data_IF_276992158188
#
_entry.id   IF_276992158188
#
_cell.length_a   1.000
_cell.length_b   1.000
_cell.length_c   1.000
_cell.angle_alpha   90.00
_cell.angle_beta   90.00
_cell.angle_gamma   90.00
#
_symmetry.space_group_name_H-M   'P 1'
#
loop_
_entity.id
_entity.type
_entity.pdbx_description
1 polymer ?
#
# COMPACT_ATOMS: atom_id res chain seq x y z
N UNK A 1 21.06 -31.84 -0.09
CA UNK A 1 20.14 -32.48 -0.47
C UNK A 1 19.20 -31.24 -0.57
N UNK A 2 18.27 -31.08 -2.46
CA UNK A 2 16.95 -29.89 -2.38
C UNK A 2 15.96 -30.84 -1.75
N UNK A 3 15.30 -30.25 -1.06
CA UNK A 3 13.98 -30.72 -0.73
C UNK A 3 13.36 -30.67 -1.90
N UNK A 4 12.28 -31.85 -2.30
CA UNK A 4 11.39 -31.19 -3.61
C UNK A 4 10.49 -30.24 -2.87
N UNK A 5 10.27 -29.10 -3.64
CA UNK A 5 8.88 -28.52 -3.31
C UNK A 5 7.79 -28.72 -3.92
N UNK A 6 7.17 -29.31 -3.38
CA UNK A 6 5.46 -29.46 -4.06
C UNK A 6 5.62 -28.54 -4.52
N UNK A 7 4.87 -28.82 -6.05
CA UNK A 7 3.98 -27.63 -6.92
C UNK A 7 2.97 -27.31 -6.07
N UNK A 8 2.94 -26.11 -5.29
CA UNK A 8 1.63 -25.65 -4.78
C UNK A 8 0.72 -25.64 -6.50
N UNK A 9 -0.39 -26.12 -6.49
CA UNK A 9 -1.00 -26.36 -7.35
C UNK A 9 -1.44 -24.49 -7.75
N UNK A 10 -1.05 -24.24 -8.88
CA UNK A 10 -1.28 -22.79 -9.23
C UNK A 10 -2.71 -22.38 -8.99
N UNK A 11 -2.88 -21.93 -8.08
CA UNK A 11 -4.30 -21.13 -7.62
C UNK A 11 -5.21 -20.57 -8.99
N UNK A 12 -6.02 -21.06 -9.43
CA UNK A 12 -6.94 -20.57 -10.34
C UNK A 12 -7.99 -19.56 -10.09
N UNK A 13 -8.11 -18.06 -11.00
CA UNK A 13 -9.62 -17.75 -10.92
C UNK A 13 -10.06 -17.65 -12.77
N UNK A 14 -11.61 -17.07 -11.94
CA UNK A 14 -12.37 -16.96 -13.68
C UNK A 14 -12.21 -15.42 -13.72
N UNK A 15 -11.26 -14.50 -14.95
CA UNK A 15 -11.40 -13.66 -15.13
C UNK A 15 -11.97 -12.49 -15.93
N UNK A 16 -12.35 -11.71 -15.99
CA UNK A 16 -13.02 -11.16 -17.55
C UNK A 16 -12.38 -11.03 -18.35
N UNK A 17 -12.45 -11.01 -19.78
CA UNK A 17 -11.56 -10.76 -21.11
C UNK A 17 -12.52 -9.33 -21.55
N UNK A 18 -12.04 -8.86 -22.29
CA UNK A 18 -12.35 -7.58 -23.05
C UNK A 18 -13.33 -7.91 -23.88
N UNK A 19 -13.48 -9.01 -24.44
CA UNK A 19 -14.64 -9.38 -25.10
C UNK A 19 -15.94 -10.02 -24.32
N UNK A 20 -16.01 -9.56 -23.47
CA UNK A 20 -16.69 -10.02 -21.77
C UNK A 20 -16.75 -11.81 -21.80
N UNK A 21 -15.67 -12.63 -22.51
CA UNK A 21 -15.56 -13.72 -21.99
C UNK A 21 -15.27 -13.94 -20.65
N UNK A 22 -15.53 -15.07 -20.06
CA UNK A 22 -14.52 -15.63 -18.79
C UNK A 22 -13.28 -16.49 -19.43
N UNK A 23 -12.07 -16.30 -18.92
CA UNK A 23 -10.88 -17.31 -19.00
C UNK A 23 -10.28 -17.48 -17.58
N UNK A 24 -10.12 -19.01 -17.52
CA UNK A 24 -9.53 -19.26 -16.06
C UNK A 24 -8.41 -18.87 -16.46
N UNK A 25 -8.03 -17.60 -15.21
CA UNK A 25 -6.12 -17.10 -14.96
C UNK A 25 -5.60 -17.93 -13.72
N UNK A 26 -4.62 -18.16 -14.21
CA UNK A 26 -3.40 -19.04 -13.58
C UNK A 26 -2.29 -18.59 -12.86
N UNK A 27 -3.04 -18.22 -11.41
CA UNK A 27 -1.49 -16.80 -10.38
C UNK A 27 -0.37 -17.61 -10.81
N UNK A 28 1.36 -16.78 -10.75
CA UNK A 28 2.54 -17.22 -10.86
C UNK A 28 2.73 -17.02 -9.37
N UNK A 29 3.69 -17.88 -8.67
CA UNK A 29 4.44 -18.11 -7.71
C UNK A 29 5.03 -16.50 -7.07
N UNK A 30 4.30 -16.13 -5.67
CA UNK A 30 4.41 -14.34 -5.20
C UNK A 30 6.30 -15.07 -5.11
N UNK A 31 6.84 -13.30 -5.33
CA UNK A 31 8.27 -12.82 -4.92
C UNK A 31 8.22 -12.76 -3.39
N UNK A 32 9.35 -13.57 -3.26
CA UNK A 32 9.50 -12.99 -1.46
C UNK A 32 10.06 -12.53 -0.90
N UNK A 33 9.66 -11.50 -0.73
CA UNK A 33 9.96 -10.03 0.30
C UNK A 33 10.59 -10.05 1.46
N UNK A 34 11.34 -9.66 1.84
CA UNK A 34 11.60 -10.00 3.49
C UNK A 34 10.86 -8.62 4.35
N UNK A 35 10.41 -9.23 5.60
CA UNK A 35 9.77 -8.63 6.53
C UNK A 35 10.14 -6.99 6.74
N UNK A 36 11.59 -7.17 7.35
CA UNK A 36 12.01 -6.16 7.05
C UNK A 36 13.75 -6.06 6.33
N UNK A 37 13.94 -4.90 5.47
CA UNK A 37 15.16 -4.96 4.91
C UNK A 37 16.74 -4.75 5.98
N UNK A 38 17.30 -5.54 5.75
CA UNK A 38 18.71 -5.45 5.88
C UNK A 38 19.73 -4.59 5.44
N UNK A 39 19.82 -3.72 6.05
CA UNK A 39 20.69 -2.67 5.97
C UNK A 39 20.49 -1.60 4.90
N UNK A 40 20.98 -0.58 4.34
CA UNK A 40 21.10 0.24 3.47
C UNK A 40 20.37 -0.37 2.42
N UNK A 41 19.60 0.47 1.34
CA UNK A 41 19.28 0.60 0.14
C UNK A 41 20.60 0.93 -0.91
N UNK A 42 21.10 0.82 -2.02
CA UNK A 42 22.21 1.49 -2.68
C UNK A 42 21.41 2.60 -3.08
N UNK A 43 20.44 2.80 -3.24
CA UNK A 43 19.48 4.17 -3.99
C UNK A 43 18.66 4.55 -3.00
N UNK A 44 18.96 6.06 -3.26
CA UNK A 44 17.18 6.79 -2.27
C UNK A 44 16.28 6.47 -2.89
N UNK A 45 15.49 5.52 -2.61
CA UNK A 45 13.88 5.13 -3.28
C UNK A 45 12.56 5.40 -2.71
N UNK A 46 12.43 6.71 -2.76
CA UNK A 46 11.09 7.27 -1.93
C UNK A 46 9.55 6.06 -2.62
N UNK A 47 8.72 6.27 -1.77
CA UNK A 47 7.18 5.50 -2.34
C UNK A 47 6.31 7.11 -2.24
N UNK A 48 5.47 7.21 -3.38
CA UNK A 48 4.37 7.53 -3.13
C UNK A 48 3.27 7.32 -2.29
N UNK A 49 3.11 7.25 -1.22
CA UNK A 49 1.92 6.31 -0.44
C UNK A 49 0.69 6.96 -0.43
N UNK A 50 -0.61 6.14 -0.53
CA UNK A 50 -1.89 5.84 -1.14
C UNK A 50 -2.10 6.95 0.43
N UNK A 51 -3.59 6.68 0.45
CA UNK A 51 -4.95 6.69 1.87
C UNK A 51 -5.59 5.47 1.62
N UNK A 52 -5.88 4.93 2.99
CA UNK A 52 -6.74 3.91 3.23
C UNK A 52 -8.27 4.54 3.32
N UNK A 53 -9.15 4.54 2.51
CA UNK A 53 -11.02 5.17 3.10
C UNK A 53 -11.02 4.59 4.32
N UNK A 54 -11.68 5.08 5.15
CA UNK A 54 -12.88 4.58 6.14
C UNK A 54 -14.32 4.14 5.51
N UNK A 55 -14.20 2.78 5.53
CA UNK A 55 -15.09 2.27 4.61
C UNK A 55 -16.69 2.06 5.35
N UNK A 56 -16.43 2.68 6.79
CA UNK A 56 -18.06 2.41 7.49
C UNK A 56 -18.22 4.18 8.10
N UNK A 57 -17.56 4.70 7.62
CA UNK A 57 -17.88 6.32 7.99
C UNK A 57 -19.21 6.71 6.89
N UNK A 58 -20.08 7.41 8.37
CA UNK A 58 -20.81 7.74 7.91
C UNK A 58 -20.99 9.33 6.95
N UNK A 59 -20.31 9.07 6.43
CA UNK A 59 -19.56 10.43 4.83
C UNK A 59 -20.28 10.66 3.87
N UNK A 60 -20.24 11.41 2.93
CA UNK A 60 -20.63 11.52 1.26
C UNK A 60 -19.43 10.81 0.23
N UNK A 61 -19.21 9.84 0.30
CA UNK A 61 -17.57 9.25 -0.27
C UNK A 61 -17.14 9.93 -1.45
N UNK A 62 -18.16 11.03 -1.94
CA UNK A 62 -17.96 12.36 -3.43
C UNK A 62 -17.29 13.28 -2.77
N UNK A 63 -18.00 13.71 -1.74
CA UNK A 63 -17.72 14.93 -1.16
C UNK A 63 -16.28 15.41 0.07
N UNK A 64 -16.92 13.91 0.72
CA UNK A 64 -16.07 14.41 2.40
C UNK A 64 -14.88 12.95 2.13
N UNK A 65 -13.85 13.30 2.90
CA UNK A 65 -12.80 12.27 2.79
C UNK A 65 -12.72 11.56 4.36
N UNK A 66 -13.45 10.03 4.45
CA UNK A 66 -12.79 9.57 5.54
C UNK A 66 -11.73 8.78 5.71
N UNK A 67 -10.57 8.90 6.54
CA UNK A 67 -9.26 8.46 6.09
C UNK A 67 -9.34 7.08 7.32
N UNK A 68 -9.16 5.67 7.10
CA UNK A 68 -8.91 5.07 8.38
C UNK A 68 -7.27 5.40 8.54
N UNK A 69 -7.00 6.21 10.11
CA UNK A 69 -5.70 6.59 10.21
C UNK A 69 -5.18 5.42 10.42
N UNK A 70 -5.35 4.48 11.71
CA UNK A 70 -4.52 3.29 12.23
C UNK A 70 -3.91 2.46 10.37
N UNK A 71 -4.79 1.86 9.63
CA UNK A 71 -4.59 1.52 8.14
C UNK A 71 -3.46 2.18 7.24
N UNK A 72 -4.05 3.25 7.55
CA UNK A 72 -2.47 4.67 6.47
C UNK A 72 -1.51 5.20 6.92
N UNK A 73 -1.35 4.42 8.52
CA UNK A 73 0.05 4.80 9.27
C UNK A 73 0.68 3.45 9.17
N UNK A 74 0.04 2.22 9.30
CA UNK A 74 0.64 0.92 9.30
C UNK A 74 0.55 0.89 8.15
N UNK A 75 0.41 1.80 6.77
CA UNK A 75 1.14 1.21 5.64
C UNK A 75 2.19 2.05 5.49
N UNK A 76 2.41 2.63 6.43
CA UNK A 76 3.92 3.99 5.94
C UNK A 76 5.28 2.78 6.76
N UNK A 77 4.43 2.26 8.46
CA UNK A 77 5.34 1.32 8.87
C UNK A 77 6.00 0.21 7.59
N UNK A 78 4.58 -0.24 7.35
CA UNK A 78 5.30 -1.22 6.30
C UNK A 78 6.29 -0.83 5.25
N UNK A 79 6.08 0.25 4.95
CA UNK A 79 7.19 0.74 3.60
C UNK A 79 8.42 1.10 4.10
N UNK A 80 8.64 1.37 5.59
CA UNK A 80 9.85 1.71 6.40
C UNK A 80 10.47 0.77 6.55
N UNK A 81 9.35 -0.45 7.12
CA UNK A 81 10.56 -1.76 7.35
C UNK A 81 11.03 -2.53 6.41
N UNK A 82 10.65 -2.01 5.07
CA UNK A 82 10.97 -2.51 3.77
C UNK A 82 12.09 -1.93 3.38
N UNK A 83 12.75 -0.47 4.27
CA UNK A 83 13.35 0.52 3.86
C UNK A 83 13.68 1.39 2.93
N UNK A 84 12.32 1.60 2.43
CA UNK A 84 11.93 2.67 1.65
C UNK A 84 11.53 4.13 2.41
N UNK A 85 11.82 5.03 1.68
CA UNK A 85 11.28 6.48 2.35
C UNK A 85 10.34 6.67 1.99
N UNK A 86 9.13 7.38 2.92
CA UNK A 86 7.97 7.53 2.16
C UNK A 86 7.80 9.38 1.70
N UNK A 87 6.85 9.49 0.42
CA UNK A 87 6.84 10.82 0.18
C UNK A 87 5.29 11.10 0.27
N UNK A 88 5.06 11.65 1.42
CA UNK A 88 3.47 12.38 1.70
C UNK A 88 2.69 13.46 1.61
N UNK A 89 1.31 12.61 1.44
CA UNK A 89 0.19 13.60 0.62
C UNK A 89 0.94 14.00 -0.55
N UNK A 90 1.22 13.07 -1.31
CA UNK A 90 1.22 13.26 -3.24
C UNK A 90 0.32 13.02 -3.71
N UNK A 91 0.37 13.29 -5.10
CA UNK A 91 -0.82 12.73 -5.66
C UNK A 91 -1.01 11.36 -5.79
N UNK A 92 -0.52 10.30 -5.49
CA UNK A 92 -0.70 9.15 -4.90
C UNK A 92 -1.38 9.14 -3.58
N UNK A 93 -1.82 9.99 -2.86
CA UNK A 93 -2.51 10.07 -1.71
C UNK A 93 -3.83 10.90 -1.82
N UNK A 94 -3.86 11.14 -3.34
CA UNK A 94 -5.32 11.49 -4.08
C UNK A 94 -5.16 13.56 -3.65
N UNK A 95 -4.11 13.79 -3.19
CA UNK A 95 -3.99 15.38 -3.37
C UNK A 95 -4.41 16.07 -4.42
N UNK A 96 -5.85 17.18 -3.76
CA UNK A 96 -6.15 17.89 -4.71
C UNK A 96 -7.40 17.38 -5.44
N UNK A 97 -7.41 15.99 -5.17
CA UNK A 97 -8.17 15.16 -6.30
C UNK A 97 -9.17 13.95 -5.05
N UNK A 98 -9.54 15.07 -4.16
CA UNK A 98 -10.57 13.82 -2.78
C UNK A 98 -9.77 14.49 -1.58
N UNK A 99 -8.38 14.69 -1.70
CA UNK A 99 -7.95 14.64 -0.29
C UNK A 99 -7.33 16.37 -0.61
N UNK A 100 -8.24 16.95 0.94
CA UNK A 100 -8.34 18.52 0.87
C UNK A 100 -6.78 18.61 1.48
N UNK A 101 -6.79 20.14 2.03
CA UNK A 101 -5.51 20.27 2.44
C UNK A 101 -5.25 19.99 4.14
N UNK A 102 -6.59 20.66 4.83
CA UNK A 102 -6.61 20.07 5.95
C UNK A 102 -6.41 18.89 6.24
N UNK A 103 -6.80 17.98 5.57
CA UNK A 103 -6.63 16.40 5.65
C UNK A 103 -5.22 16.30 5.95
N UNK A 104 -4.48 16.61 5.00
CA UNK A 104 -3.43 16.61 3.91
C UNK A 104 -2.38 16.93 4.77
N UNK A 105 -2.63 18.12 5.81
CA UNK A 105 -1.65 18.25 6.59
C UNK A 105 -1.92 17.29 8.28
N UNK A 106 -2.86 16.68 8.42
CA UNK A 106 -3.26 16.38 9.17
C UNK A 106 -2.31 14.57 9.23
N UNK A 107 -2.33 13.68 7.34
CA UNK A 107 -1.65 13.07 7.58
C UNK A 107 -0.38 12.88 7.67
N UNK A 108 0.09 14.46 7.19
CA UNK A 108 1.90 14.97 6.97
C UNK A 108 2.53 14.86 8.84
N UNK A 109 1.22 15.72 9.44
CA UNK A 109 1.55 15.77 10.74
C UNK A 109 1.71 14.05 11.87
N UNK A 110 0.82 13.13 11.22
CA UNK A 110 0.68 11.46 11.98
C UNK A 110 1.73 10.69 11.28
N UNK A 111 2.49 11.02 9.85
CA UNK A 111 3.27 10.53 9.78
C UNK A 111 4.79 10.66 9.97
N UNK A 112 4.89 12.13 10.33
CA UNK A 112 6.23 12.35 10.75
C UNK A 112 6.39 11.85 12.37
N UNK A 113 5.00 12.28 13.11
CA UNK A 113 4.76 11.28 14.69
C UNK A 113 5.41 9.76 14.20
N UNK A 114 5.04 8.79 13.57
CA UNK A 114 5.23 7.98 13.54
C UNK A 114 6.34 7.74 12.53
N UNK A 115 7.07 8.31 12.34
CA UNK A 115 8.36 7.78 11.02
C UNK A 115 9.48 8.44 12.67
N UNK A 116 9.18 9.00 13.75
CA UNK A 116 10.53 9.05 14.59
C UNK A 116 10.48 7.92 15.68
N UNK A 117 9.32 6.85 15.28
CA UNK A 117 9.68 5.58 16.31
C UNK A 117 10.43 4.30 15.46
N UNK A 118 10.76 4.59 13.90
CA UNK A 118 11.77 4.00 13.30
C UNK A 118 12.88 4.50 12.58
N UNK A 119 12.93 5.73 12.97
CA UNK A 119 14.41 6.53 12.58
C UNK A 119 15.36 5.80 13.94
#
# INVERSE_FOLDING_TARGET
>A
MNKPQKPLQALALKLPRADRSLETFHLSQPRNFPERAKGKLNRVAFAAAHVVADPLAASNPWLDMAVDWDRTIAFREHLWDLGLAVAEAMDTAQRGMGMDWPASLELIRRSVVASKAKG
#
